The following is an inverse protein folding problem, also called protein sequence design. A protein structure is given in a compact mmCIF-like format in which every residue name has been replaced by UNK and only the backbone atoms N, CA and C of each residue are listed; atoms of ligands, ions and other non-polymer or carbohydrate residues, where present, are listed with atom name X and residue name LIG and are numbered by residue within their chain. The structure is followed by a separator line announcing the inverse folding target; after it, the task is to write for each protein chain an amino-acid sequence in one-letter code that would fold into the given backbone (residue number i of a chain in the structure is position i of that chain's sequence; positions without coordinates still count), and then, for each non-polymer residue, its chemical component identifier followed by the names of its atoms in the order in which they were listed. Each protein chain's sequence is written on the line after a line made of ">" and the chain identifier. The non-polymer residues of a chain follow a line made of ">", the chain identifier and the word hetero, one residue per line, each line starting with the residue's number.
data_IF_671025192425
#
_entry.id   IF_671025192425
#
_cell.length_a   1.000
_cell.length_b   1.000
_cell.length_c   1.000
_cell.angle_alpha   90.00
_cell.angle_beta   90.00
_cell.angle_gamma   90.00
#
_symmetry.space_group_name_H-M   'P 1'
#
loop_
_entity.id
_entity.type
_entity.pdbx_description
1 polymer ?
#
# COMPACT_ATOMS: atom_id res chain seq x y z
N UNK A 1 -1.42 10.51 -12.40
CA UNK A 1 -2.38 9.76 -11.02
C UNK A 1 -3.53 9.37 -10.80
N UNK A 2 -4.27 9.18 -10.79
CA UNK A 2 -5.92 8.30 -11.48
C UNK A 2 -6.63 7.97 -9.96
N UNK A 3 -5.50 6.68 -10.07
CA UNK A 3 -5.98 5.52 -8.42
C UNK A 3 -4.52 5.01 -8.32
N UNK A 4 -5.12 4.84 -6.91
CA UNK A 4 -3.81 4.56 -6.22
C UNK A 4 -4.74 3.37 -4.94
N UNK A 5 -3.68 2.52 -4.75
CA UNK A 5 -3.51 1.96 -3.96
C UNK A 5 -3.33 2.10 -2.55
N UNK A 6 -3.42 1.69 -1.29
CA UNK A 6 -3.47 2.37 0.08
C UNK A 6 -2.91 1.18 1.22
N UNK A 7 -1.55 0.49 0.49
CA UNK A 7 -1.23 -0.54 1.44
C UNK A 7 -0.94 -0.44 2.59
N UNK A 8 -1.27 -0.29 3.58
CA UNK A 8 -1.84 0.31 4.81
C UNK A 8 -2.94 0.09 5.68
N UNK A 9 -3.57 0.12 7.12
CA UNK A 9 -4.42 0.18 7.54
C UNK A 9 -4.67 1.25 8.49
N UNK A 10 -6.13 1.44 9.15
CA UNK A 10 -6.34 1.95 9.76
C UNK A 10 -5.91 3.77 9.58
N UNK A 11 -5.93 4.53 10.82
CA UNK A 11 -5.76 6.18 11.00
C UNK A 11 -4.71 6.60 9.38
N UNK A 12 -3.57 5.84 9.35
CA UNK A 12 -2.51 5.99 8.24
C UNK A 12 -3.32 6.14 6.84
N UNK A 13 -4.29 4.95 6.76
CA UNK A 13 -4.31 4.59 5.28
C UNK A 13 -5.78 5.77 4.97
N UNK A 14 -6.71 6.05 5.82
CA UNK A 14 -7.45 6.95 6.22
C UNK A 14 -7.09 8.58 5.30
N UNK A 15 -5.98 8.97 6.47
CA UNK A 15 -5.12 10.24 6.08
C UNK A 15 -4.52 9.97 4.74
N UNK A 16 -4.24 9.22 4.41
CA UNK A 16 -3.40 9.45 2.78
C UNK A 16 -4.77 9.41 1.75
N UNK A 17 -5.94 8.28 2.05
CA UNK A 17 -6.96 8.36 1.19
C UNK A 17 -8.16 9.81 1.19
N UNK A 18 -7.94 10.87 2.27
CA UNK A 18 -8.32 11.91 2.58
C UNK A 18 -7.49 13.42 1.79
N UNK A 19 -6.17 13.01 1.49
CA UNK A 19 -5.63 13.73 0.60
C UNK A 19 -5.71 13.34 -0.76
N UNK A 20 -5.63 12.01 -1.41
CA UNK A 20 -5.99 11.42 -2.69
C UNK A 20 -7.62 12.24 -2.85
N UNK A 21 -8.55 11.98 -2.02
CA UNK A 21 -10.17 12.01 -2.37
C UNK A 21 -9.94 13.87 -2.42
N UNK A 22 -9.36 14.23 -2.21
CA UNK A 22 -9.39 15.61 -1.87
C UNK A 22 -8.81 16.48 -3.75
N UNK A 23 -8.04 15.85 -3.81
CA UNK A 23 -7.32 15.71 -5.44
C UNK A 23 -7.61 15.11 -6.61
N UNK A 24 -8.83 14.61 -6.36
CA UNK A 24 -9.84 13.80 -7.58
C UNK A 24 -8.96 12.41 -7.51
N UNK A 25 -8.33 12.32 -6.64
CA UNK A 25 -7.49 10.75 -7.11
C UNK A 25 -8.55 9.88 -6.64
N UNK A 26 -9.08 8.59 -6.82
CA UNK A 26 -9.62 7.03 -6.60
C UNK A 26 -8.41 6.34 -5.59
N UNK A 27 -8.98 5.99 -4.81
CA UNK A 27 -8.78 4.99 -4.05
C UNK A 27 -8.60 3.82 -3.46
N UNK A 28 -7.64 2.81 -3.33
CA UNK A 28 -7.94 1.48 -3.28
C UNK A 28 -7.39 1.37 -1.81
N UNK A 29 -8.79 0.78 -0.38
CA UNK A 29 -8.24 0.04 0.85
C UNK A 29 -7.80 -1.66 0.34
N UNK A 30 -6.62 -2.18 1.28
CA UNK A 30 -6.53 -3.39 1.22
C UNK A 30 -6.91 -3.55 2.93
N UNK A 31 -7.73 -5.16 2.97
CA UNK A 31 -7.61 -5.10 4.38
C UNK A 31 -7.55 -6.70 5.11
N UNK A 32 -7.29 -6.94 6.14
CA UNK A 32 -7.88 -8.53 6.50
C UNK A 32 -8.84 -9.03 6.78
N UNK A 33 -9.73 -10.12 7.41
CA UNK A 33 -11.05 -10.51 7.54
C UNK A 33 -11.12 -9.83 9.03
N UNK A 34 -10.32 -9.61 9.79
CA UNK A 34 -10.81 -8.84 10.79
C UNK A 34 -11.04 -7.31 10.91
N UNK A 35 -10.37 -6.70 9.29
CA UNK A 35 -10.39 -5.50 9.28
C UNK A 35 -12.01 -4.95 7.95
N UNK A 36 -12.98 -5.89 8.17
CA UNK A 36 -14.02 -5.85 6.93
C UNK A 36 -14.78 -4.53 7.41
N UNK A 37 -14.64 -4.57 8.18
CA UNK A 37 -15.63 -3.38 8.37
C UNK A 37 -15.09 -1.99 9.16
N UNK A 38 -13.61 -1.96 8.84
CA UNK A 38 -12.85 -0.59 9.52
C UNK A 38 -12.92 0.55 8.86
N UNK A 39 -12.63 1.64 9.35
CA UNK A 39 -13.13 2.70 8.75
C UNK A 39 -12.59 3.21 7.78
N UNK A 40 -11.39 3.03 7.35
CA UNK A 40 -10.45 2.71 5.85
C UNK A 40 -11.10 2.08 5.14
N UNK A 41 -11.76 0.88 5.20
CA UNK A 41 -12.85 -0.09 4.13
C UNK A 41 -13.69 0.49 3.60
N UNK A 42 -14.37 0.84 4.88
CA UNK A 42 -15.36 1.86 4.38
C UNK A 42 -15.25 3.51 3.44
N UNK A 43 -14.06 4.19 3.74
CA UNK A 43 -13.89 5.13 3.26
C UNK A 43 -13.46 5.15 2.07
N UNK A 44 -12.65 4.03 1.07
CA UNK A 44 -12.17 4.02 0.23
C UNK A 44 -12.93 4.10 -0.87
N UNK A 45 -13.00 3.89 -2.00
CA UNK A 45 -13.73 3.87 -3.73
C UNK A 45 -13.80 2.18 -3.68
N UNK A 46 -12.76 1.51 -3.63
CA UNK A 46 -12.42 0.17 -3.47
C UNK A 46 -11.76 -0.51 -2.59
N UNK A 47 -12.30 -1.53 -2.12
CA UNK A 47 -11.34 -2.72 -1.08
C UNK A 47 -11.31 -3.68 -1.34
N UNK A 48 -10.02 -4.45 -1.13
CA UNK A 48 -8.99 -6.02 -1.22
C UNK A 48 -9.14 -6.42 -0.22
N UNK A 49 -9.99 -7.57 0.19
CA UNK A 49 -9.05 -8.88 0.91
C UNK A 49 -8.05 -9.48 0.86
N UNK A 50 -6.81 -9.27 1.70
CA UNK A 50 -5.37 -9.36 1.58
C UNK A 50 -5.49 -10.61 2.36
N UNK A 51 -6.46 -11.48 3.58
CA UNK A 51 -6.59 -12.77 3.87
C UNK A 51 -6.48 -12.30 5.49
N UNK A 52 -6.59 -13.57 6.60
CA UNK A 52 -6.57 -14.33 7.59
C UNK A 52 -6.23 -12.39 8.53
N UNK A 53 -6.52 -12.26 10.00
CA UNK A 53 -6.24 -11.08 10.59
C UNK A 53 -4.56 -11.11 10.97
N UNK A 54 -3.59 -11.65 10.91
CA UNK A 54 -1.93 -11.87 11.39
C UNK A 54 -1.29 -10.87 10.21
N UNK A 55 -0.89 -10.02 10.46
CA UNK A 55 -0.42 -8.95 9.33
C UNK A 55 0.52 -9.77 8.29
N UNK A 56 1.46 -10.64 9.22
CA UNK A 56 1.89 -11.72 8.34
C UNK A 56 1.31 -12.84 7.53
N UNK A 57 0.37 -12.74 7.32
CA UNK A 57 -0.57 -13.35 6.69
C UNK A 57 -2.12 -11.89 6.17
N UNK A 58 -1.10 -11.28 6.06
CA UNK A 58 -2.36 -9.90 5.06
C UNK A 58 -1.37 -8.83 4.83
N UNK A 59 -1.33 -7.65 5.58
CA UNK A 59 -0.82 -6.44 5.32
C UNK A 59 0.80 -6.69 4.81
N UNK A 60 1.69 -7.82 5.12
CA UNK A 60 3.06 -8.23 4.54
C UNK A 60 3.04 -8.91 3.37
N UNK A 61 2.22 -9.15 2.87
CA UNK A 61 2.27 -9.98 1.57
C UNK A 61 2.18 -9.17 0.48
N UNK A 62 3.52 -8.86 0.32
CA UNK A 62 3.66 -7.61 -0.87
C UNK A 62 3.55 -7.91 -2.15
N UNK A 63 3.54 -9.69 -2.36
CA UNK A 63 3.20 -10.00 -3.69
C UNK A 63 1.98 -9.87 -4.20
N UNK A 64 0.69 -10.49 -3.28
CA UNK A 64 -0.38 -10.10 -3.15
C UNK A 64 -1.25 -8.58 -3.30
N UNK A 65 -0.35 -8.02 -3.01
CA UNK A 65 -0.71 -6.37 -2.79
C UNK A 65 -0.64 -5.91 -4.12
N UNK A 66 0.78 -6.54 -4.73
CA UNK A 66 1.12 -5.55 -6.73
C UNK A 66 0.27 -6.65 -7.09
N UNK A 67 -0.45 -7.59 -6.92
CA UNK A 67 -1.37 -8.26 -8.07
C UNK A 67 -2.65 -7.96 -8.00
N UNK A 68 -3.26 -7.45 -6.49
CA UNK A 68 -4.68 -6.72 -6.65
C UNK A 68 -3.80 -5.19 -7.44
N UNK A 69 -3.08 -4.58 -6.99
CA UNK A 69 -2.73 -3.02 -7.64
C UNK A 69 -2.77 -3.40 -9.45
N UNK A 70 -2.12 -4.46 -9.85
CA UNK A 70 -2.08 -4.72 -11.44
C UNK A 70 -3.68 -4.77 -11.49
N UNK A 71 -4.34 -6.25 -11.11
CA UNK A 71 -5.72 -6.22 -11.22
C UNK A 71 -6.79 -4.98 -11.36
N UNK A 72 -6.45 -4.13 -10.51
CA UNK A 72 -7.47 -2.90 -10.14
C UNK A 72 -7.01 -1.74 -11.36
N UNK A 73 -5.92 -2.17 -11.91
CA UNK A 73 -5.01 -0.77 -12.69
C UNK A 73 -4.95 0.39 -11.95
N UNK A 74 -4.28 0.07 -11.09
CA UNK A 74 -3.84 1.42 -9.92
C UNK A 74 -2.59 1.86 -10.58
N UNK A 75 -2.45 3.38 -10.74
CA UNK A 75 -1.12 3.92 -11.07
C UNK A 75 0.15 3.99 -10.00
N UNK A 76 -0.23 3.66 -8.73
CA UNK A 76 0.37 3.95 -7.64
C UNK A 76 -0.05 3.04 -6.29
N UNK A 77 1.05 2.70 -5.39
CA UNK A 77 0.93 2.33 -3.63
C UNK A 77 1.64 3.01 -3.09
N UNK A 78 0.64 3.85 -2.36
CA UNK A 78 1.27 4.51 -1.15
C UNK A 78 1.02 3.49 0.29
N UNK A 79 2.49 3.47 0.47
CA UNK A 79 2.54 2.48 2.08
C UNK A 79 2.48 2.80 2.64
N UNK A 80 2.18 4.08 3.16
CA UNK A 80 2.31 4.96 4.55
C UNK A 80 3.21 4.78 5.93
N UNK A 81 3.18 4.50 6.70
CA UNK A 81 4.60 3.97 7.67
C UNK A 81 4.13 2.67 8.00
N UNK A 82 5.29 1.96 8.47
CA UNK A 82 5.47 0.58 9.05
C UNK A 82 5.05 -0.53 7.68
N UNK A 83 4.97 -1.50 8.40
CA UNK A 83 5.09 -2.81 7.01
C UNK A 83 5.67 -2.99 6.30
N UNK A 84 5.04 -2.77 4.87
CA UNK A 84 6.79 -2.63 3.45
C UNK A 84 7.19 -1.27 2.83
N UNK A 85 6.81 -0.06 4.11
CA UNK A 85 7.07 1.49 3.70
C UNK A 85 8.56 1.71 3.48
N UNK A 86 9.61 0.72 4.42
CA UNK A 86 10.86 0.58 4.47
C UNK A 86 11.38 -0.75 3.66
N UNK A 87 10.57 -1.57 2.75
CA UNK A 87 11.08 -2.93 2.45
C UNK A 87 11.71 -2.42 0.76
N UNK A 88 12.70 -2.21 0.72
CA UNK A 88 13.31 -2.11 -0.33
C UNK A 88 13.14 -3.43 -1.50
N UNK A 89 12.88 -4.34 -1.28
CA UNK A 89 12.50 -5.12 -2.10
C UNK A 89 11.12 -5.11 -2.43
N UNK A 90 10.30 -4.85 -2.04
CA UNK A 90 9.06 -4.39 -2.23
C UNK A 90 8.60 -3.31 -3.17
N UNK A 91 9.43 -2.53 -2.53
CA UNK A 91 9.52 -0.79 -3.48
C UNK A 91 9.93 -1.27 -4.88
N UNK A 92 11.00 -2.71 -4.98
CA UNK A 92 11.46 -2.81 -6.48
C UNK A 92 10.64 -3.68 -7.12
N UNK A 93 10.11 -4.35 -6.49
CA UNK A 93 8.86 -5.17 -7.14
C UNK A 93 7.75 -4.50 -7.30
N UNK A 94 7.36 -3.36 -6.86
CA UNK A 94 6.74 -2.22 -6.97
C UNK A 94 6.89 -1.80 -8.16
N UNK A 95 8.00 -1.24 -8.43
CA UNK A 95 8.56 -0.61 -9.80
C UNK A 95 8.99 -1.49 -10.69
N UNK A 96 9.23 -2.96 -10.76
CA UNK A 96 9.23 -3.88 -11.76
C UNK A 96 8.04 -3.94 -12.42
N UNK A 97 7.02 -3.50 -11.57
CA UNK A 97 5.82 -4.29 -11.84
C UNK A 97 4.75 -3.10 -12.57
N UNK A 98 5.58 -2.20 -12.81
CA UNK A 98 5.00 -1.01 -13.60
C UNK A 98 4.14 0.05 -12.48
N UNK A 99 4.22 -0.02 -11.55
CA UNK A 99 3.17 0.67 -10.71
C UNK A 99 4.07 1.74 -9.80
N UNK A 100 4.17 2.63 -9.60
CA UNK A 100 5.05 3.85 -8.65
C UNK A 100 4.27 3.67 -7.22
N UNK A 101 6.02 3.71 -7.33
CA UNK A 101 6.00 3.21 -5.22
C UNK A 101 6.04 4.63 -5.05
N UNK A 102 4.95 5.15 -4.36
CA UNK A 102 5.00 6.66 -3.14
C UNK A 102 5.82 6.39 -2.16
N UNK A 103 7.37 6.73 -2.47
CA UNK A 103 7.98 6.56 -1.48
C UNK A 103 9.49 6.83 -2.46
N UNK A 104 10.19 7.25 -0.73
CA UNK A 104 11.80 7.16 -1.64
C UNK A 104 12.30 5.85 -2.48
N UNK A 105 13.30 5.86 -3.24
CA UNK A 105 13.30 4.81 -4.14
C UNK A 105 14.20 3.73 -3.34
N UNK A 106 14.11 2.63 -4.15
CA UNK A 106 14.36 0.74 -3.24
C UNK A 106 15.67 0.99 -2.62
N UNK A 107 17.13 1.85 -3.52
CA UNK A 107 18.38 2.15 -3.25
C UNK A 107 18.42 2.67 -2.05
N UNK A 108 17.30 3.60 -2.04
CA UNK A 108 17.55 5.09 -1.27
C UNK A 108 16.94 4.78 0.55
N UNK A 109 16.42 3.51 0.16
CA UNK A 109 15.51 2.60 1.35
C UNK A 109 16.74 1.64 2.20
N UNK A 110 17.35 0.61 1.05
CA UNK A 110 18.46 0.36 1.22
C UNK A 110 19.34 0.75 2.17
N UNK A 111 20.37 1.86 1.48
CA UNK A 111 21.24 2.45 1.74
C UNK A 111 21.14 2.79 3.55
N UNK A 112 19.39 3.71 3.68
CA UNK A 112 19.14 4.12 4.77
C UNK A 112 19.28 3.06 5.91
N UNK A 113 18.94 1.63 5.53
CA UNK A 113 18.57 0.71 6.72
C UNK A 113 19.62 -0.08 7.28
N UNK A 114 21.29 0.59 6.28
CA UNK A 114 22.43 -0.26 6.87
C UNK A 114 22.66 0.76 7.94
N UNK A 115 23.61 0.14 8.66
CA UNK A 115 23.96 0.58 10.12
C UNK A 115 25.58 1.00 9.61
N UNK A 116 26.08 0.24 9.11
CA UNK A 116 27.56 0.17 8.39
C UNK A 116 27.36 0.42 7.23
N UNK A 117 26.79 1.48 6.35
CA UNK A 117 27.06 1.88 5.09
C UNK A 117 27.41 3.57 5.15
#
# INVERSE_FOLDING_TARGET
>A
MKKILVANRGEIALRVMRTARKMGVQTVAVYSEADREAPHVRFADEAVLLGPPPSAQSYLLGDKIIAAALELGVDGIHPGYGFLSENASFAQKVADAGITFIGPKPHSIEMMGSKLA
#
